data_IF_247439262927
#
_entry.id   IF_247439262927
#
_cell.length_a   1.000
_cell.length_b   1.000
_cell.length_c   1.000
_cell.angle_alpha   90.00
_cell.angle_beta   90.00
_cell.angle_gamma   90.00
#
_symmetry.space_group_name_H-M   'P 1'
#
loop_
_entity.id
_entity.type
_entity.pdbx_description
1 polymer ?
#
# COMPACT_ATOMS: atom_id res chain seq x y z
N UNK A 1 15.80 -23.99 -35.84
CA UNK A 1 16.49 -23.39 -34.89
C UNK A 1 15.31 -21.69 -34.24
N UNK A 2 14.89 -21.36 -35.03
CA UNK A 2 13.94 -19.99 -35.23
C UNK A 2 12.81 -20.49 -34.08
N UNK A 3 12.17 -21.50 -34.04
CA UNK A 3 11.08 -21.80 -33.68
C UNK A 3 11.58 -22.08 -31.78
N UNK A 4 12.17 -22.53 -32.12
CA UNK A 4 13.26 -22.99 -30.22
C UNK A 4 13.58 -21.56 -29.44
N UNK A 5 14.02 -20.83 -30.18
CA UNK A 5 14.31 -19.10 -29.60
C UNK A 5 12.78 -18.43 -29.96
N UNK A 6 11.84 -18.54 -30.34
CA UNK A 6 10.48 -17.96 -30.33
C UNK A 6 9.91 -18.48 -29.04
N UNK A 7 9.87 -19.86 -29.01
CA UNK A 7 9.71 -20.27 -27.34
C UNK A 7 10.25 -20.39 -26.38
N UNK A 8 11.65 -20.17 -26.20
CA UNK A 8 12.51 -19.17 -25.15
C UNK A 8 12.03 -17.92 -25.00
N UNK A 9 11.85 -17.02 -25.72
CA UNK A 9 11.14 -16.04 -25.68
C UNK A 9 10.21 -15.70 -25.19
N UNK A 10 9.08 -16.25 -25.33
CA UNK A 10 7.84 -16.62 -25.08
C UNK A 10 7.70 -17.14 -23.72
N UNK A 11 8.74 -18.04 -23.34
CA UNK A 11 8.64 -18.27 -22.14
C UNK A 11 9.31 -17.11 -21.10
N UNK A 12 10.12 -16.91 -21.49
CA UNK A 12 10.76 -15.30 -20.91
C UNK A 12 9.90 -14.44 -20.58
N UNK A 13 8.85 -13.99 -21.32
CA UNK A 13 8.06 -12.68 -21.53
C UNK A 13 6.44 -13.47 -20.28
N UNK A 14 6.21 -14.66 -20.61
CA UNK A 14 5.45 -15.01 -19.62
C UNK A 14 6.10 -14.84 -18.17
N UNK A 15 7.57 -15.61 -17.91
CA UNK A 15 8.06 -15.44 -16.25
C UNK A 15 8.14 -14.10 -15.93
N UNK A 16 8.76 -13.19 -16.45
CA UNK A 16 8.31 -11.39 -16.63
C UNK A 16 7.10 -11.18 -16.03
N UNK A 17 5.87 -11.53 -16.65
CA UNK A 17 4.93 -10.83 -17.03
C UNK A 17 4.46 -11.51 -15.15
N UNK A 18 4.13 -12.86 -14.84
CA UNK A 18 3.91 -13.66 -13.46
C UNK A 18 4.75 -12.61 -12.49
N UNK A 19 6.01 -12.40 -12.41
CA UNK A 19 6.67 -11.60 -11.31
C UNK A 19 5.89 -9.98 -11.26
N UNK A 20 5.65 -9.43 -12.13
CA UNK A 20 5.16 -8.13 -11.68
C UNK A 20 3.63 -7.78 -11.32
N UNK A 21 2.98 -9.05 -11.34
CA UNK A 21 1.81 -9.31 -11.01
C UNK A 21 1.83 -10.11 -9.47
N UNK A 22 2.63 -10.36 -9.16
CA UNK A 22 3.20 -10.91 -7.88
C UNK A 22 3.31 -10.26 -6.80
N UNK A 23 4.06 -8.79 -6.64
CA UNK A 23 4.24 -7.99 -6.06
C UNK A 23 2.56 -7.39 -5.48
N UNK A 24 1.67 -7.54 -6.37
CA UNK A 24 0.37 -7.06 -6.00
C UNK A 24 -0.36 -8.10 -4.99
N UNK A 25 -0.06 -9.39 -5.44
CA UNK A 25 -0.58 -10.13 -4.23
C UNK A 25 -0.04 -10.73 -3.49
N UNK A 26 1.30 -10.81 -3.06
CA UNK A 26 2.86 -11.18 -2.24
C UNK A 26 3.25 -10.15 -1.36
N UNK A 27 2.40 -9.51 -0.92
CA UNK A 27 2.22 -8.74 0.49
C UNK A 27 2.03 -8.90 1.64
N UNK A 28 2.60 -8.58 3.06
CA UNK A 28 2.44 -8.84 4.39
C UNK A 28 1.52 -7.73 4.67
N UNK A 29 1.90 -6.53 4.19
CA UNK A 29 1.42 -5.11 4.50
C UNK A 29 0.78 -4.31 3.39
N UNK A 30 -0.04 -3.87 3.17
CA UNK A 30 -0.19 -2.80 2.25
C UNK A 30 -1.27 -1.11 2.45
N UNK A 31 -0.54 -0.38 2.08
CA UNK A 31 -1.54 0.78 1.83
C UNK A 31 -1.48 1.35 0.90
N UNK A 32 -2.98 2.10 0.23
CA UNK A 32 -3.19 1.98 -0.97
C UNK A 32 -3.96 3.50 -0.72
N UNK A 33 -3.60 4.46 -1.27
CA UNK A 33 -4.29 6.09 -1.46
C UNK A 33 -4.44 6.07 -2.93
N UNK A 34 -6.20 5.62 -2.99
CA UNK A 34 -6.61 5.97 -4.20
C UNK A 34 -8.21 6.87 -4.55
N UNK A 35 -8.06 7.24 -5.98
CA UNK A 35 -9.58 8.44 -5.88
C UNK A 35 -9.57 9.38 -6.38
N UNK A 36 -10.11 10.55 -6.46
CA UNK A 36 -10.21 11.67 -7.07
C UNK A 36 -10.80 11.58 -8.31
N UNK A 37 -11.46 13.35 -8.83
CA UNK A 37 -12.09 13.62 -10.19
C UNK A 37 -10.64 13.49 -10.95
N UNK A 38 -9.72 13.52 -10.31
CA UNK A 38 -8.60 13.37 -11.43
C UNK A 38 -7.43 12.47 -10.36
N UNK A 39 -8.26 11.22 -11.11
CA UNK A 39 -7.25 10.17 -9.84
C UNK A 39 -5.95 9.91 -9.46
N UNK A 40 -5.30 10.25 -8.36
CA UNK A 40 -4.50 9.42 -7.85
C UNK A 40 -4.04 7.97 -7.37
N UNK A 41 -3.32 7.01 -7.71
CA UNK A 41 -3.29 6.33 -7.14
C UNK A 41 -1.94 5.94 -6.48
N UNK A 42 -1.66 5.99 -5.09
CA UNK A 42 -0.56 5.57 -4.22
C UNK A 42 -0.66 4.47 -3.22
N UNK A 43 0.34 3.59 -4.02
CA UNK A 43 0.76 2.47 -3.22
C UNK A 43 1.81 1.98 -2.48
N UNK A 44 2.00 1.73 -1.00
CA UNK A 44 2.97 0.72 -0.33
C UNK A 44 2.81 -0.43 0.18
N UNK A 45 3.55 -1.58 -0.86
CA UNK A 45 3.75 -2.79 -0.26
C UNK A 45 4.43 -3.65 0.52
N UNK A 46 4.52 -3.93 1.28
CA UNK A 46 5.73 -4.26 2.29
C UNK A 46 5.77 -5.90 2.41
N UNK A 47 6.77 -6.42 2.51
CA UNK A 47 7.14 -7.81 2.60
C UNK A 47 8.07 -8.35 3.57
N UNK A 48 8.34 -8.37 4.60
CA UNK A 48 8.95 -8.43 5.13
C UNK A 48 9.71 -7.19 5.51
N UNK A 49 10.62 -6.82 5.76
CA UNK A 49 11.68 -5.29 5.52
C UNK A 49 11.90 -4.87 3.89
N UNK A 50 11.23 -5.11 3.33
CA UNK A 50 11.23 -5.11 1.75
C UNK A 50 10.12 -4.26 1.21
N UNK A 51 10.53 -3.21 0.58
CA UNK A 51 8.82 -2.65 0.48
C UNK A 51 8.75 -1.94 -1.33
N UNK A 52 7.68 -2.28 -2.13
CA UNK A 52 7.03 -1.30 -3.45
C UNK A 52 6.54 -0.38 -3.06
N UNK A 53 7.24 0.38 -3.09
CA UNK A 53 6.30 1.68 -3.28
C UNK A 53 5.89 2.03 -4.85
N UNK A 54 4.59 2.63 -5.29
CA UNK A 54 4.16 2.96 -6.56
C UNK A 54 3.09 4.64 -6.57
N UNK A 55 3.66 5.19 -7.75
CA UNK A 55 2.79 6.29 -7.59
C UNK A 55 2.14 6.32 -9.07
N UNK A 56 0.86 6.79 -8.94
CA UNK A 56 -0.06 7.40 -10.21
C UNK A 56 -0.84 8.05 -10.47
N UNK A 57 -0.51 9.40 -11.34
CA UNK A 57 -1.65 11.02 -10.54
C UNK A 57 -1.56 11.79 -11.67
N UNK A 58 -2.19 12.79 -12.06
CA UNK A 58 -1.22 14.13 -12.63
C UNK A 58 -0.66 13.55 -13.72
N UNK A 59 -0.53 13.04 -14.25
CA UNK A 59 0.43 12.31 -15.50
C UNK A 59 1.83 11.93 -14.88
N UNK A 60 2.09 11.30 -13.53
CA UNK A 60 3.40 10.94 -13.32
C UNK A 60 2.94 10.21 -12.66
N UNK A 61 4.41 9.42 -13.14
CA UNK A 61 4.30 7.90 -12.48
C UNK A 61 5.81 7.54 -11.78
N UNK A 62 5.54 7.18 -10.72
CA UNK A 62 6.79 6.02 -9.85
C UNK A 62 6.26 5.32 -9.56
N UNK A 63 7.59 4.41 -9.58
CA UNK A 63 7.91 3.21 -8.73
C UNK A 63 9.06 3.14 -7.76
N UNK A 64 9.31 2.93 -6.84
CA UNK A 64 11.02 2.60 -6.29
C UNK A 64 10.50 1.34 -5.25
N UNK A 65 11.01 0.12 -5.00
CA UNK A 65 12.07 -0.78 -4.39
C UNK A 65 13.00 -0.34 -3.17
N UNK A 66 12.58 -0.44 -1.98
CA UNK A 66 13.53 0.21 -0.57
C UNK A 66 13.32 -1.13 0.33
N UNK A 67 14.56 -0.67 1.38
CA UNK A 67 14.25 -1.21 2.24
C UNK A 67 13.70 -0.46 3.67
N UNK A 68 13.03 -1.46 4.88
CA UNK A 68 12.63 -0.77 5.58
C UNK A 68 13.71 -0.89 6.75
N UNK A 69 13.83 0.39 7.67
CA UNK A 69 14.53 -0.41 9.23
C UNK A 69 13.67 -1.35 10.30
N UNK A 70 14.62 -2.43 10.65
CA UNK A 70 13.51 -2.92 11.66
C UNK A 70 13.05 -2.07 12.83
N UNK A 71 13.75 -0.74 12.99
CA UNK A 71 12.99 0.20 14.23
C UNK A 71 11.79 0.98 13.40
N UNK A 72 12.21 1.45 12.20
CA UNK A 72 10.67 1.63 11.26
C UNK A 72 9.29 0.63 11.31
N UNK A 73 9.68 -0.68 10.88
CA UNK A 73 9.04 -1.59 11.04
C UNK A 73 8.33 -1.82 12.24
N UNK A 74 8.60 -1.84 13.78
CA UNK A 74 8.80 -1.64 15.06
C UNK A 74 7.59 -0.74 15.47
N UNK A 75 7.99 0.98 14.97
CA UNK A 75 7.10 1.76 14.82
C UNK A 75 5.42 1.94 14.20
N UNK A 76 5.77 1.44 13.08
CA UNK A 76 4.54 1.11 12.83
C UNK A 76 3.51 0.23 13.34
N UNK A 77 3.98 -1.04 13.65
CA UNK A 77 3.19 -2.10 14.34
C UNK A 77 2.66 -1.50 15.92
N UNK A 78 4.03 -0.83 16.49
CA UNK A 78 3.14 0.13 17.70
C UNK A 78 2.31 1.36 17.58
N UNK A 79 2.47 2.09 16.85
CA UNK A 79 1.56 2.74 15.89
C UNK A 79 -0.03 2.20 15.79
N UNK A 80 -0.07 1.17 15.08
CA UNK A 80 -1.07 0.35 14.50
C UNK A 80 -1.85 -0.17 15.99
N UNK A 81 -1.16 -0.78 17.01
CA UNK A 81 -1.50 -1.37 18.20
C UNK A 81 -1.87 -0.10 19.30
N UNK A 82 -1.31 0.95 19.43
CA UNK A 82 -1.73 1.91 20.07
C UNK A 82 -2.75 2.56 19.88
N UNK A 83 -3.11 2.64 18.43
CA UNK A 83 -4.41 3.73 17.61
C UNK A 83 -5.47 2.52 17.16
N UNK A 84 -5.46 1.31 18.15
CA UNK A 84 -6.67 0.53 18.24
C UNK A 84 -6.60 -0.05 16.48
N UNK A 85 -6.26 -0.22 15.41
CA UNK A 85 -5.73 -0.23 14.22
C UNK A 85 -7.48 -1.09 13.90
N UNK A 86 -7.69 -2.63 14.23
CA UNK A 86 -8.56 -3.60 14.77
C UNK A 86 -10.04 -3.19 14.59
N UNK A 87 -9.96 -1.57 15.37
CA UNK A 87 -11.37 -1.83 16.37
C UNK A 87 -11.70 -0.08 15.30
N UNK A 88 -11.21 0.33 14.34
CA UNK A 88 -11.88 1.40 13.51
C UNK A 88 -12.76 1.03 12.70
N UNK A 89 -13.62 1.71 13.08
CA UNK A 89 -15.08 1.42 12.43
C UNK A 89 -15.07 2.97 11.30
N UNK A 90 -16.04 2.36 10.15
CA UNK A 90 -16.83 3.42 9.07
C UNK A 90 -17.98 3.61 9.83
N UNK A 91 -18.91 4.68 9.51
CA UNK A 91 -19.97 5.14 9.29
C UNK A 91 -20.98 5.00 8.43
N UNK A 92 -20.29 4.03 7.27
CA UNK A 92 -21.04 3.70 5.99
C UNK A 92 -21.31 4.98 5.20
N UNK A 93 -21.42 6.44 5.31
CA UNK A 93 -21.72 7.09 4.71
C UNK A 93 -20.71 7.44 3.29
N UNK A 94 -20.87 6.85 2.35
CA UNK A 94 -20.64 6.73 1.21
C UNK A 94 -20.02 8.56 0.77
N UNK A 95 -18.52 8.61 0.07
CA UNK A 95 -18.16 9.60 -0.11
C UNK A 95 -17.44 9.67 -1.34
N UNK A 96 -18.52 9.92 -2.50
CA UNK A 96 -18.07 10.30 -3.65
C UNK A 96 -17.44 11.63 -4.37
N UNK A 97 -16.43 10.74 -5.35
CA UNK A 97 -14.90 11.54 -5.98
C UNK A 97 -13.96 11.76 -4.68
N UNK A 98 -13.96 11.19 -3.77
CA UNK A 98 -12.72 11.80 -2.88
C UNK A 98 -11.61 10.41 -2.77
N UNK A 99 -10.32 10.53 -2.36
CA UNK A 99 -9.58 10.12 -2.15
C UNK A 99 -9.53 9.23 -0.58
N UNK A 100 -9.76 7.87 -1.31
CA UNK A 100 -10.08 6.56 -0.06
C UNK A 100 -8.39 6.41 0.13
N UNK A 101 -7.89 6.05 1.74
CA UNK A 101 -6.73 5.16 1.81
C UNK A 101 -7.62 3.90 2.76
N UNK A 102 -6.53 2.54 1.89
CA UNK A 102 -7.07 1.43 2.43
C UNK A 102 -5.78 0.96 3.14
N UNK A 103 -5.93 0.36 4.19
CA UNK A 103 -4.92 -0.70 4.96
C UNK A 103 -5.29 -2.19 4.69
N UNK A 104 -4.52 -2.80 4.41
CA UNK A 104 -4.78 -4.70 4.64
C UNK A 104 -3.40 -4.38 5.44
N UNK A 105 -3.64 -5.61 6.44
CA UNK A 105 -2.23 -6.43 7.28
C UNK A 105 -2.82 -7.77 7.50
N UNK A 106 -2.46 -8.64 6.50
CA UNK A 106 -2.40 -10.16 6.27
C UNK A 106 -1.99 -11.24 7.38
N UNK A 107 -1.49 -10.83 8.49
CA UNK A 107 -0.82 -11.47 9.42
C UNK A 107 -0.16 -10.98 11.00
N UNK A 108 -0.44 -11.16 12.01
CA UNK A 108 -0.14 -10.47 13.31
C UNK A 108 -0.89 -9.53 14.36
N UNK A 109 -0.92 -9.42 15.18
CA UNK A 109 -1.44 -8.59 16.02
C UNK A 109 -2.48 -7.84 15.81
N UNK A 110 -2.24 -7.01 14.43
CA UNK A 110 -2.83 -5.93 13.82
C UNK A 110 -3.80 -6.33 12.71
N UNK A 111 -3.78 -8.19 12.67
CA UNK A 111 -4.52 -8.24 10.97
C UNK A 111 -5.70 -8.03 10.89
N UNK A 112 -5.98 -7.89 9.52
CA UNK A 112 -7.31 -7.14 9.54
C UNK A 112 -7.38 -6.17 8.20
N UNK A 113 -8.25 -5.03 7.49
CA UNK A 113 -8.50 -4.29 6.60
C UNK A 113 -9.48 -3.06 6.66
N UNK A 114 -9.11 -1.95 6.77
CA UNK A 114 -9.73 -0.88 7.06
C UNK A 114 -9.41 0.51 6.08
N UNK A 115 -10.72 1.01 5.77
CA UNK A 115 -10.27 2.02 5.04
C UNK A 115 -11.16 3.13 5.34
N UNK A 116 -11.13 4.22 4.47
CA UNK A 116 -11.87 5.65 4.96
C UNK A 116 -12.47 6.21 3.41
N UNK A 117 -12.57 4.90 2.96
CA UNK A 117 -14.06 5.11 1.69
C UNK A 117 -15.25 5.42 2.11
N UNK A 118 -15.52 5.14 3.16
CA UNK A 118 -16.90 5.80 3.80
C UNK A 118 -16.25 6.89 5.18
N UNK A 119 -16.74 7.69 5.30
CA UNK A 119 -16.26 8.62 6.86
C UNK A 119 -16.09 7.49 7.93
N UNK A 120 -14.43 7.81 8.67
CA UNK A 120 -14.53 7.32 9.71
C UNK A 120 -15.19 7.69 11.00
N UNK A 121 -15.78 7.10 11.36
CA UNK A 121 -16.75 6.96 12.82
C UNK A 121 -15.80 7.86 13.88
N UNK A 122 -16.38 9.43 14.25
CA UNK A 122 -15.73 10.42 14.84
C UNK A 122 -14.72 9.91 16.20
N UNK A 123 -15.06 8.85 16.67
CA UNK A 123 -14.34 8.37 17.94
C UNK A 123 -12.73 7.86 17.46
N UNK A 124 -12.67 7.79 16.53
CA UNK A 124 -11.46 7.04 15.44
C UNK A 124 -10.86 7.75 14.65
N UNK A 125 -11.37 9.10 14.28
CA UNK A 125 -10.69 9.80 13.35
C UNK A 125 -9.12 10.12 13.79
N UNK A 126 -9.11 10.79 15.10
CA UNK A 126 -7.28 10.95 15.34
C UNK A 126 -6.47 9.11 14.88
N UNK A 127 -6.80 8.17 15.71
CA UNK A 127 -6.40 6.96 15.71
C UNK A 127 -6.27 6.65 14.13
N UNK A 128 -7.21 6.94 13.06
CA UNK A 128 -6.82 6.72 12.02
C UNK A 128 -5.57 7.84 10.92
N UNK A 129 -6.10 9.07 11.33
CA UNK A 129 -4.86 10.13 10.62
C UNK A 129 -3.46 9.73 11.33
N UNK A 130 -3.13 9.35 13.08
CA UNK A 130 -1.90 8.95 13.56
C UNK A 130 -1.69 7.74 12.24
N UNK A 131 -2.26 6.54 12.34
CA UNK A 131 -2.19 5.33 11.24
C UNK A 131 -1.93 5.89 10.23
N UNK A 132 -2.30 6.85 9.24
CA UNK A 132 -1.90 6.92 8.23
C UNK A 132 -0.89 8.02 7.76
N UNK A 133 -0.70 8.91 8.65
CA UNK A 133 0.35 9.28 8.64
C UNK A 133 2.09 8.49 9.33
N UNK A 134 2.07 7.54 9.68
CA UNK A 134 3.23 6.88 10.03
C UNK A 134 3.11 5.63 8.65
N UNK A 135 2.02 5.45 8.17
CA UNK A 135 3.33 4.96 6.80
C UNK A 135 3.48 5.93 5.60
N UNK A 136 2.47 7.50 5.57
CA UNK A 136 3.12 8.58 4.95
C UNK A 136 4.63 8.48 5.15
N UNK A 137 5.00 8.81 6.67
CA UNK A 137 6.40 9.05 6.86
C UNK A 137 7.45 8.07 6.65
N UNK A 138 6.86 6.60 6.56
CA UNK A 138 7.88 5.60 5.52
C UNK A 138 8.18 5.97 4.59
N UNK A 139 6.72 6.76 3.91
CA UNK A 139 7.60 6.83 1.96
C UNK A 139 7.84 8.17 1.99
N UNK A 140 7.94 9.08 2.29
CA UNK A 140 8.78 10.12 2.75
C UNK A 140 10.05 10.10 2.71
N UNK A 141 10.60 9.44 4.25
CA UNK A 141 11.81 9.46 4.20
C UNK A 141 12.21 8.36 3.15
N UNK A 142 11.95 7.64 2.66
CA UNK A 142 12.39 6.49 1.50
C UNK A 142 11.93 6.87 0.18
N UNK A 143 11.44 6.85 0.04
CA UNK A 143 11.05 7.63 -1.61
C UNK A 143 11.62 8.71 -1.69
N UNK A 144 12.25 8.73 -2.71
CA UNK A 144 13.40 10.03 -3.78
C UNK A 144 12.03 10.46 -4.81
N UNK A 145 11.79 11.72 -3.97
CA UNK A 145 10.59 12.82 -5.35
C UNK A 145 11.57 13.52 -6.41
N UNK A 146 11.24 12.95 -7.48
CA UNK A 146 12.27 13.70 -8.49
C UNK A 146 11.49 15.11 -8.64
#
# INVERSE_FOLDING_TARGET
MMKRILGILFAIIVLVSCNSQKVYSDFDISYSKSGGFAPIYENLLIKGNTAHYSFEGQGKKYRQDFKITDEDLKKLDNTLSQNNFRRIQEDHQKIYDGIATTINIKKGPNEGSKTDASSVMPNYKTNWTNITNAFQEIINTNVKKP
#
